data_IF_462771538372
#
_entry.id   IF_462771538372
#
_cell.length_a   1.000
_cell.length_b   1.000
_cell.length_c   1.000
_cell.angle_alpha   90.00
_cell.angle_beta   90.00
_cell.angle_gamma   90.00
#
_symmetry.space_group_name_H-M   'P 1'
#
loop_
_entity.id
_entity.type
_entity.pdbx_description
1 polymer ?
#
# COMPACT_ATOMS: atom_id res chain seq x y z
N UNK A 1 1.84 28.54 -2.01
CA UNK A 1 0.60 27.58 -2.13
C UNK A 1 1.80 26.42 -1.22
N UNK A 2 1.43 25.75 -0.17
CA UNK A 2 2.20 24.21 -0.11
C UNK A 2 1.58 23.51 -0.35
N UNK A 3 2.40 22.61 -1.66
CA UNK A 3 1.33 21.04 -1.71
C UNK A 3 1.33 20.52 -0.41
N UNK A 4 0.25 20.06 0.36
CA UNK A 4 -0.36 19.01 1.40
C UNK A 4 0.63 18.69 1.25
N UNK A 5 1.21 18.02 2.48
CA UNK A 5 2.50 16.98 2.61
C UNK A 5 1.85 15.43 2.90
N UNK A 6 1.96 14.40 2.53
CA UNK A 6 1.15 13.56 2.60
C UNK A 6 1.01 12.86 3.60
N UNK A 7 0.70 12.35 4.48
CA UNK A 7 0.61 11.76 6.30
C UNK A 7 0.62 10.78 6.09
N UNK A 8 1.18 9.56 7.19
CA UNK A 8 1.57 8.54 7.30
C UNK A 8 -0.17 7.71 7.54
N UNK A 9 -0.42 6.74 7.46
CA UNK A 9 -1.50 6.05 7.67
C UNK A 9 -1.78 4.43 7.93
N UNK A 10 -1.81 3.99 8.81
CA UNK A 10 -1.96 2.49 9.26
C UNK A 10 -3.05 1.66 9.82
N UNK A 11 -4.06 1.13 8.70
CA UNK A 11 -4.91 -0.05 8.79
C UNK A 11 -4.26 -1.08 9.81
N UNK A 12 -5.51 -1.44 10.98
CA UNK A 12 -4.96 -2.46 11.48
C UNK A 12 -6.39 -3.53 11.72
N UNK A 13 -5.69 -4.44 11.46
CA UNK A 13 -6.79 -6.04 11.86
C UNK A 13 -7.72 -5.94 12.84
N UNK A 14 -8.45 -6.56 13.10
CA UNK A 14 -9.28 -6.83 14.44
C UNK A 14 -8.18 -7.00 15.57
N UNK A 15 -6.99 -7.93 15.37
CA UNK A 15 -6.45 -8.80 16.45
C UNK A 15 -5.26 -7.49 16.59
N UNK A 16 -5.01 -5.84 16.28
CA UNK A 16 -4.59 -5.43 16.25
C UNK A 16 -3.27 -5.61 15.39
N UNK A 17 -3.35 -6.13 14.38
CA UNK A 17 -1.81 -6.76 13.58
C UNK A 17 -2.10 -5.38 12.87
N UNK A 18 -1.37 -5.10 12.08
CA UNK A 18 -0.72 -4.07 10.93
C UNK A 18 -1.97 -4.90 9.87
N UNK A 19 -2.74 -4.34 9.05
CA UNK A 19 -3.53 -4.89 7.98
C UNK A 19 -2.81 -3.98 6.60
N UNK A 20 -2.80 -2.46 6.86
CA UNK A 20 -2.74 -1.79 5.74
C UNK A 20 -1.50 -0.56 5.92
N UNK A 21 -0.43 -0.39 5.25
CA UNK A 21 0.22 1.16 5.57
C UNK A 21 0.67 1.58 4.06
N UNK A 22 0.99 2.92 4.48
CA UNK A 22 1.22 3.80 3.27
C UNK A 22 0.77 5.51 3.69
N UNK A 23 0.91 6.09 2.47
CA UNK A 23 0.36 7.01 2.61
C UNK A 23 -0.57 7.99 1.96
N UNK A 24 -1.31 9.38 3.19
CA UNK A 24 -2.57 9.69 2.38
C UNK A 24 -2.50 10.97 2.23
N UNK A 25 -2.87 11.76 1.19
CA UNK A 25 -2.69 13.08 0.73
C UNK A 25 -4.08 13.80 0.35
N UNK A 26 -4.52 14.39 0.96
CA UNK A 26 -5.79 15.18 0.46
C UNK A 26 -7.29 14.23 0.99
N UNK A 27 -7.11 13.09 1.71
CA UNK A 27 -8.20 11.99 1.84
C UNK A 27 -7.77 11.14 1.00
N UNK A 28 -7.09 10.86 0.32
CA UNK A 28 -7.06 9.81 -1.13
C UNK A 28 -5.10 9.26 -0.71
N UNK A 29 -5.10 8.15 -0.65
CA UNK A 29 -3.94 7.41 -0.99
C UNK A 29 -3.05 7.38 -2.22
N UNK A 30 -1.66 8.07 -1.36
CA UNK A 30 -0.66 8.85 -1.97
C UNK A 30 0.57 7.91 -1.82
N UNK A 31 1.39 7.59 -2.80
CA UNK A 31 2.48 6.83 -3.27
C UNK A 31 2.51 5.44 -2.65
N UNK A 32 3.41 4.48 -2.10
CA UNK A 32 3.39 3.02 -1.96
C UNK A 32 2.90 2.53 -0.90
N UNK A 33 1.52 1.81 -1.10
CA UNK A 33 0.90 1.08 0.28
C UNK A 33 1.66 -0.43 -0.12
N UNK A 34 1.59 -0.86 1.21
CA UNK A 34 1.58 -2.33 1.83
C UNK A 34 0.81 -3.03 2.64
N UNK A 35 0.04 -4.38 1.92
CA UNK A 35 -0.99 -4.79 2.66
C UNK A 35 0.02 -6.27 3.20
N UNK A 36 -0.34 -6.35 4.82
CA UNK A 36 0.01 -7.46 5.37
C UNK A 36 -0.88 -8.51 5.99
N UNK A 37 -0.74 -9.62 5.59
CA UNK A 37 -1.36 -10.58 6.49
C UNK A 37 -1.65 -10.35 8.29
N UNK A 38 -2.16 -11.21 8.74
CA UNK A 38 -2.31 -11.42 9.93
C UNK A 38 -1.16 -11.58 10.66
N UNK A 39 -0.25 -13.02 10.31
CA UNK A 39 1.14 -12.80 10.49
C UNK A 39 1.88 -11.83 10.30
N UNK A 40 1.29 -10.77 9.93
CA UNK A 40 2.82 -9.85 9.49
C UNK A 40 3.71 -9.92 8.35
N UNK A 41 3.13 -10.91 7.08
CA UNK A 41 4.22 -11.58 6.00
C UNK A 41 3.28 -10.15 5.25
N UNK A 42 4.35 -9.90 4.11
CA UNK A 42 3.55 -9.04 2.86
C UNK A 42 3.01 -10.03 2.11
N UNK A 43 1.26 -9.28 2.05
CA UNK A 43 0.09 -10.03 1.27
C UNK A 43 0.58 -9.46 -0.28
N UNK A 44 0.22 -7.71 -0.53
CA UNK A 44 0.81 -7.17 -1.65
C UNK A 44 1.33 -5.52 -1.23
N UNK A 45 1.78 -5.21 -2.38
CA UNK A 45 2.25 -3.56 -2.26
C UNK A 45 1.87 -3.06 -3.81
N UNK A 46 1.37 -1.77 -3.75
CA UNK A 46 0.58 -0.87 -4.97
C UNK A 46 0.78 0.27 -4.84
N UNK A 47 1.19 1.12 -5.76
CA UNK A 47 1.26 2.61 -5.89
C UNK A 47 0.34 3.38 -5.89
N UNK A 48 -0.01 4.25 -6.07
CA UNK A 48 -1.16 5.55 -5.98
C UNK A 48 -0.72 6.82 -6.10
N UNK A 49 -1.51 7.48 -6.77
CA UNK A 49 -1.43 8.94 -7.12
C UNK A 49 -2.26 9.37 -7.57
N UNK A 50 -2.58 10.70 -6.65
CA UNK A 50 -4.27 11.11 -6.25
C UNK A 50 -5.44 10.08 -6.03
N UNK A 51 -5.48 9.16 -5.29
CA UNK A 51 -5.82 8.18 -5.13
C UNK A 51 -6.06 7.15 -6.39
N UNK A 52 -5.80 6.79 -7.01
CA UNK A 52 -5.49 6.11 -8.71
C UNK A 52 -4.07 5.43 -8.55
N UNK A 53 -4.81 3.64 -9.33
CA UNK A 53 -3.98 2.91 -9.43
C UNK A 53 -2.24 3.49 -10.17
N UNK A 54 -0.85 3.42 -9.75
CA UNK A 54 -0.19 3.83 -10.67
C UNK A 54 1.35 3.11 -10.32
N UNK A 55 2.24 2.89 -11.28
CA UNK A 55 3.28 2.29 -10.67
C UNK A 55 3.41 0.79 -10.84
N UNK A 56 3.80 0.11 -10.15
CA UNK A 56 4.15 -1.12 -9.87
C UNK A 56 4.06 -1.94 -8.78
N UNK A 57 2.56 -2.97 -9.02
CA UNK A 57 1.83 -3.63 -7.81
C UNK A 57 2.47 -5.21 -7.90
N UNK A 58 2.48 -5.54 -6.57
CA UNK A 58 3.18 -6.85 -6.79
C UNK A 58 2.56 -7.32 -5.58
N UNK A 59 2.15 -9.14 -5.63
CA UNK A 59 1.18 -9.58 -5.19
C UNK A 59 2.43 -11.22 -4.47
N UNK A 60 2.36 -11.51 -3.03
CA UNK A 60 3.59 -12.23 -2.58
C UNK A 60 2.39 -13.51 -2.19
N UNK A 61 3.39 -14.49 -2.17
CA UNK A 61 2.52 -15.41 -1.66
C UNK A 61 2.83 -15.72 0.32
N UNK A 62 2.43 -16.69 0.84
CA UNK A 62 2.86 -16.65 2.12
C UNK A 62 3.64 -16.59 2.65
N UNK A 63 5.19 -17.19 1.58
CA UNK A 63 6.13 -17.33 1.90
C UNK A 63 7.26 -15.90 1.87
N UNK A 64 6.29 -15.09 1.20
CA UNK A 64 6.99 -13.50 0.69
C UNK A 64 7.23 -13.70 -0.69
N UNK A 65 7.50 -14.67 -1.36
CA UNK A 65 8.03 -14.50 -2.48
C UNK A 65 6.65 -14.12 -3.61
N UNK A 66 7.48 -13.07 -4.65
CA UNK A 66 6.53 -12.29 -5.74
C UNK A 66 6.09 -13.60 -6.86
N UNK A 67 4.62 -13.46 -6.27
CA UNK A 67 3.92 -14.17 -7.37
C UNK A 67 3.26 -13.47 -8.80
N UNK A 68 2.91 -12.18 -8.56
CA UNK A 68 2.54 -11.09 -9.44
C UNK A 68 3.14 -9.96 -9.56
N UNK A 69 3.77 -9.36 -10.72
CA UNK A 69 3.94 -7.96 -10.90
C UNK A 69 2.89 -7.53 -11.77
N UNK A 70 2.24 -6.17 -11.67
CA UNK A 70 1.76 -5.76 -12.75
C UNK A 70 2.03 -4.23 -12.69
N UNK A 71 2.58 -3.79 -13.96
CA UNK A 71 2.63 -2.18 -13.74
C UNK A 71 1.63 -1.58 -14.77
N UNK A 72 1.35 -0.42 -13.64
CA UNK A 72 0.53 0.71 -14.22
C UNK A 72 1.22 1.70 -14.87
N UNK A 73 1.12 2.16 -16.35
CA UNK A 73 1.60 3.19 -16.86
C UNK A 73 0.74 4.47 -16.38
N UNK A 74 1.92 5.86 -15.65
CA UNK A 74 1.67 6.82 -15.19
C UNK A 74 0.94 7.94 -16.51
#
# INVERSE_FOLDING_TARGET
MALPKPRKYIQYHKDGSVWAKGFTQTGKMEGKWVWFRKDGTKMRSRSFVKGKQAGTWVTYDKKGNVVRTTTFGT
#
